data_IF_362978000936
#
_entry.id   IF_362978000936
#
_cell.length_a   1.000
_cell.length_b   1.000
_cell.length_c   1.000
_cell.angle_alpha   90.00
_cell.angle_beta   90.00
_cell.angle_gamma   90.00
#
_symmetry.space_group_name_H-M   'P 1'
#
loop_
_entity.id
_entity.type
_entity.pdbx_description
1 polymer ?
#
# COMPACT_ATOMS: atom_id res chain seq x y z
N UNK A 1 -25.47 -14.80 -31.87
CA UNK A 1 -23.94 -13.98 -31.22
C UNK A 1 -23.83 -13.83 -29.69
N UNK A 2 -23.03 -14.55 -28.98
CA UNK A 2 -23.22 -14.48 -27.46
C UNK A 2 -22.48 -13.86 -26.76
N UNK A 3 -22.81 -12.22 -26.67
CA UNK A 3 -22.16 -11.00 -25.76
C UNK A 3 -21.81 -11.52 -24.72
N UNK A 4 -20.48 -11.89 -24.38
CA UNK A 4 -19.59 -11.84 -23.23
C UNK A 4 -19.70 -10.88 -22.62
N UNK A 5 -20.25 -10.90 -20.99
CA UNK A 5 -20.73 -9.87 -20.29
C UNK A 5 -19.09 -10.21 -19.37
N UNK A 6 -18.38 -9.56 -19.52
CA UNK A 6 -17.07 -8.83 -19.03
C UNK A 6 -17.70 -8.68 -17.47
N UNK A 7 -17.53 -9.21 -15.87
CA UNK A 7 -17.85 -8.72 -15.22
C UNK A 7 -16.87 -7.33 -14.21
N UNK A 8 -17.52 -6.74 -14.42
CA UNK A 8 -16.14 -5.58 -13.53
C UNK A 8 -16.24 -6.16 -12.56
N UNK A 9 -15.00 -6.05 -12.59
CA UNK A 9 -14.06 -6.31 -11.04
C UNK A 9 -15.22 -5.88 -10.16
N UNK A 10 -15.51 -5.83 -8.90
CA UNK A 10 -15.93 -4.93 -7.92
C UNK A 10 -14.92 -4.37 -7.47
N UNK A 11 -14.96 -2.75 -7.13
CA UNK A 11 -13.97 -2.17 -6.72
C UNK A 11 -14.19 -2.77 -5.18
N UNK A 12 -13.01 -2.99 -4.74
CA UNK A 12 -13.04 -3.63 -3.58
C UNK A 12 -12.29 -1.97 -2.87
N UNK A 13 -13.59 -1.28 -2.31
CA UNK A 13 -13.05 0.34 -2.00
C UNK A 13 -12.79 0.03 -0.86
N UNK A 14 -11.73 0.22 -0.57
CA UNK A 14 -10.93 -0.34 0.78
C UNK A 14 -11.09 1.35 1.22
N UNK A 15 -11.64 1.85 2.88
CA UNK A 15 -12.13 3.26 2.89
C UNK A 15 -10.61 3.76 3.63
N UNK A 16 -9.59 2.96 4.07
CA UNK A 16 -8.22 3.62 4.18
C UNK A 16 -7.65 4.02 3.01
N UNK A 17 -7.60 3.76 2.02
CA UNK A 17 -7.19 4.19 0.61
C UNK A 17 -7.40 5.43 0.12
N UNK A 18 -9.17 5.46 0.59
CA UNK A 18 -9.72 7.05 -0.21
C UNK A 18 -9.30 8.17 1.00
N UNK A 19 -8.65 7.90 2.39
CA UNK A 19 -8.25 8.65 3.06
C UNK A 19 -7.17 9.10 3.12
N UNK A 20 -5.78 8.25 2.31
CA UNK A 20 -4.21 8.85 2.19
C UNK A 20 -4.11 9.32 1.33
N UNK A 21 -3.04 10.23 1.30
CA UNK A 21 -2.02 10.80 0.62
C UNK A 21 -0.82 9.88 0.15
N UNK A 22 -1.15 8.34 0.67
CA UNK A 22 0.08 7.45 0.50
C UNK A 22 0.52 7.20 -1.00
N UNK A 23 1.47 7.02 -1.59
CA UNK A 23 1.85 6.60 -3.17
C UNK A 23 1.22 4.95 -2.93
N UNK A 24 0.21 4.33 -2.73
CA UNK A 24 -0.16 3.57 -2.33
C UNK A 24 -1.37 2.80 -2.95
N UNK A 25 -1.28 1.43 -3.11
CA UNK A 25 -2.37 0.74 -3.86
C UNK A 25 -2.89 0.68 -2.52
N UNK A 26 -4.81 0.31 -2.91
CA UNK A 26 -5.39 0.29 -1.92
C UNK A 26 -5.10 -1.09 -1.06
N UNK A 27 -4.88 -2.08 -1.45
CA UNK A 27 -4.39 -3.52 -0.64
C UNK A 27 -3.24 -3.07 -0.27
N UNK A 28 -2.37 -2.49 -0.82
CA UNK A 28 -0.88 -2.25 0.38
C UNK A 28 -1.23 -1.51 1.37
N UNK A 29 -2.01 0.09 0.93
CA UNK A 29 -2.29 0.51 2.40
C UNK A 29 -3.23 -0.08 3.50
N UNK A 30 -3.70 -1.09 3.59
CA UNK A 30 -4.85 -2.14 3.83
C UNK A 30 -3.74 -2.44 4.67
N UNK A 31 -2.69 -3.81 3.93
CA UNK A 31 -1.61 -4.30 4.44
C UNK A 31 -0.75 -3.43 5.54
N UNK A 32 -0.34 -2.09 5.04
CA UNK A 32 0.78 -1.59 5.70
C UNK A 32 0.14 -1.44 7.13
N UNK A 33 -1.55 -0.52 6.95
CA UNK A 33 -1.72 -0.07 8.11
C UNK A 33 -2.51 -1.39 9.17
N UNK A 34 -2.65 -2.41 8.74
CA UNK A 34 -2.08 -3.71 9.75
C UNK A 34 -1.21 -4.09 10.08
N UNK A 35 0.33 -3.74 9.51
CA UNK A 35 1.28 -4.00 10.19
C UNK A 35 1.36 -3.21 11.26
N UNK A 36 1.53 -1.86 10.73
CA UNK A 36 1.93 -0.34 11.38
C UNK A 36 1.91 0.05 12.92
N UNK A 37 0.76 -1.04 13.62
CA UNK A 37 0.57 -0.90 15.47
C UNK A 37 1.44 -2.02 15.62
N UNK A 38 2.11 -3.20 14.89
CA UNK A 38 2.99 -3.48 15.42
C UNK A 38 4.75 -2.88 16.03
N UNK A 39 5.15 -2.17 14.91
CA UNK A 39 6.30 -1.57 14.78
C UNK A 39 6.40 -0.45 15.78
N UNK A 40 7.64 -0.24 16.75
CA UNK A 40 7.74 1.28 17.23
C UNK A 40 7.62 2.15 16.61
N UNK A 41 7.66 3.03 17.10
CA UNK A 41 7.00 4.37 16.72
C UNK A 41 7.91 5.05 16.17
N UNK A 42 9.31 4.58 16.13
CA UNK A 42 10.64 5.33 15.43
C UNK A 42 10.40 4.64 13.79
N UNK A 43 10.12 3.16 13.84
CA UNK A 43 10.23 2.80 12.36
C UNK A 43 8.51 2.94 11.89
N UNK A 44 7.72 3.23 12.40
CA UNK A 44 6.29 3.39 11.57
C UNK A 44 6.47 5.06 11.67
N UNK A 45 7.33 5.97 12.24
CA UNK A 45 7.79 7.21 11.53
C UNK A 45 8.54 6.98 10.15
N UNK A 46 9.23 6.42 10.05
CA UNK A 46 10.60 6.06 9.17
C UNK A 46 10.12 5.93 7.78
N UNK A 47 8.63 5.08 8.23
CA UNK A 47 8.05 4.38 6.75
C UNK A 47 7.00 5.48 6.40
N UNK A 48 6.00 6.30 7.39
CA UNK A 48 5.63 7.70 6.65
C UNK A 48 6.33 8.46 6.15
N UNK A 49 7.18 9.09 6.59
CA UNK A 49 8.51 9.98 6.05
C UNK A 49 9.22 9.33 4.42
N UNK A 50 9.47 7.91 4.44
CA UNK A 50 9.95 7.33 3.36
C UNK A 50 8.49 7.35 1.86
N UNK A 51 7.23 6.89 2.63
CA UNK A 51 6.34 7.14 1.66
C UNK A 51 5.72 8.85 0.96
N UNK A 52 5.88 9.54 2.39
CA UNK A 52 6.13 11.03 2.05
C UNK A 52 7.39 11.57 0.57
N UNK A 53 8.01 11.05 1.04
CA UNK A 53 9.75 11.97 0.03
C UNK A 53 9.86 10.43 -1.28
N UNK A 54 8.65 9.95 -1.42
CA UNK A 54 8.28 9.08 -2.51
C UNK A 54 8.27 9.75 -3.75
N UNK A 55 8.40 10.55 -4.87
CA UNK A 55 8.46 10.89 -5.96
C UNK A 55 7.87 9.91 -7.13
N UNK A 56 7.80 8.60 -6.91
CA UNK A 56 7.69 7.63 -8.25
C UNK A 56 5.96 7.16 -8.13
N UNK A 57 6.11 6.73 -9.15
CA UNK A 57 4.71 6.14 -9.53
C UNK A 57 3.97 5.44 -8.35
N UNK A 58 2.33 5.18 -8.12
CA UNK A 58 1.94 4.45 -7.33
C UNK A 58 2.20 3.46 -6.99
N UNK A 59 2.77 2.52 -6.29
CA UNK A 59 3.21 1.10 -5.79
C UNK A 59 1.75 0.46 -5.63
N UNK A 60 1.88 -0.64 -6.14
CA UNK A 60 0.41 -1.72 -6.25
C UNK A 60 1.09 -3.02 -5.73
N UNK A 61 2.89 -3.51 -5.81
CA UNK A 61 3.12 -4.34 -5.44
C UNK A 61 4.23 -4.37 -4.35
N UNK A 62 4.08 -5.21 -3.32
CA UNK A 62 4.90 -4.97 -2.12
C UNK A 62 6.43 -5.66 -2.19
N UNK A 63 6.97 -5.96 -3.80
CA UNK A 63 8.01 -5.98 -4.04
C UNK A 63 9.02 -4.84 -5.02
N UNK A 64 7.73 -3.59 -5.10
CA UNK A 64 7.76 -2.47 -5.72
C UNK A 64 7.95 -1.49 -4.28
N UNK A 65 7.86 -1.40 -3.33
CA UNK A 65 8.24 -1.13 -2.02
C UNK A 65 9.68 -0.22 -1.86
N UNK A 66 9.74 0.66 -1.40
CA UNK A 66 11.44 0.88 -1.01
C UNK A 66 12.13 0.22 -0.20
N UNK A 67 13.45 -0.16 -0.28
CA UNK A 67 13.82 -1.76 0.13
C UNK A 67 13.90 -1.19 1.61
N UNK A 68 14.18 -0.32 2.36
CA UNK A 68 14.26 0.23 3.81
C UNK A 68 13.01 -0.12 4.46
N UNK A 69 12.02 0.19 3.68
CA UNK A 69 10.19 -0.06 4.41
C UNK A 69 10.27 -1.58 4.28
N UNK A 70 11.07 -2.48 3.36
CA UNK A 70 10.76 -4.07 2.61
C UNK A 70 11.42 -4.45 4.40
N UNK A 71 12.45 -3.72 4.73
CA UNK A 71 13.26 -4.55 5.74
C UNK A 71 12.72 -3.60 7.26
N UNK A 72 12.04 -2.91 7.41
CA UNK A 72 11.63 -2.47 8.36
C UNK A 72 10.15 -3.60 8.39
N UNK A 73 9.78 -3.89 7.39
CA UNK A 73 8.62 -4.61 7.68
C UNK A 73 8.30 -5.76 7.67
N UNK A 74 9.71 -6.76 7.25
CA UNK A 74 10.26 -7.64 7.38
C UNK A 74 9.42 -8.50 6.27
N UNK A 75 9.45 -7.88 5.17
CA UNK A 75 8.82 -8.12 4.39
C UNK A 75 9.11 -9.12 3.14
N UNK A 76 10.74 -9.98 3.50
CA UNK A 76 10.94 -10.67 2.63
C UNK A 76 11.07 -12.72 2.59
#
# INVERSE_FOLDING_TARGET
MLGMFRKKSEDNTFIAGEHTNLPLSNELTMMIAQEIPMLDSKDRARIYRILEDYDGPQITRQEDLPEEIIDIMDLR
#
